data_IF_370990664215
#
_entry.id   IF_370990664215
#
_cell.length_a   1.000
_cell.length_b   1.000
_cell.length_c   1.000
_cell.angle_alpha   90.00
_cell.angle_beta   90.00
_cell.angle_gamma   90.00
#
_symmetry.space_group_name_H-M   'P 1'
#
loop_
_entity.id
_entity.type
_entity.pdbx_description
1 polymer ?
#
# COMPACT_ATOMS: atom_id res chain seq x y z
N UNK A 1 -21.05 29.82 -2.24
CA UNK A 1 -20.43 28.62 -2.92
C UNK A 1 -20.88 27.83 -1.51
N UNK A 2 -21.52 26.47 -1.42
CA UNK A 2 -21.72 25.69 -0.86
C UNK A 2 -20.63 24.67 -0.26
N UNK A 3 -20.73 24.08 0.61
CA UNK A 3 -19.33 23.06 0.70
C UNK A 3 -19.27 21.88 -0.21
N UNK A 4 -20.40 21.16 -0.41
CA UNK A 4 -20.87 20.25 -1.03
C UNK A 4 -20.31 20.46 -2.91
N UNK A 5 -20.77 22.14 -2.96
CA UNK A 5 -19.60 22.42 -4.68
C UNK A 5 -18.91 22.47 -4.41
N UNK A 6 -18.42 22.89 -3.42
CA UNK A 6 -16.91 23.38 -3.35
C UNK A 6 -16.17 21.77 -3.67
N UNK A 7 -16.36 21.27 -2.75
CA UNK A 7 -15.55 19.31 -2.89
C UNK A 7 -15.78 18.75 -4.24
N UNK A 8 -17.31 18.77 -4.50
CA UNK A 8 -17.74 18.63 -6.43
C UNK A 8 -16.28 19.08 -7.39
N UNK A 9 -16.37 20.53 -7.37
CA UNK A 9 -15.40 20.91 -8.09
C UNK A 9 -13.89 20.55 -7.85
N UNK A 10 -13.07 20.41 -6.65
CA UNK A 10 -12.66 19.88 -6.39
C UNK A 10 -11.96 18.65 -6.80
N UNK A 11 -12.52 17.55 -6.60
CA UNK A 11 -12.89 16.05 -7.46
C UNK A 11 -12.77 16.77 -9.12
N UNK A 12 -13.46 17.48 -10.21
CA UNK A 12 -13.06 17.71 -11.39
C UNK A 12 -11.56 18.74 -11.49
N UNK A 13 -10.91 19.58 -10.45
CA UNK A 13 -9.40 20.23 -10.51
C UNK A 13 -8.74 18.87 -10.28
N UNK A 14 -8.96 18.16 -9.44
CA UNK A 14 -8.53 16.62 -9.36
C UNK A 14 -8.09 15.82 -10.66
N UNK A 15 -9.09 15.50 -11.48
CA UNK A 15 -9.10 15.23 -12.33
C UNK A 15 -8.06 15.48 -13.82
N UNK A 16 -8.46 16.92 -14.00
CA UNK A 16 -7.80 18.16 -14.59
C UNK A 16 -6.38 17.70 -14.25
N UNK A 17 -5.82 17.85 -13.09
CA UNK A 17 -4.28 17.99 -13.02
C UNK A 17 -3.74 16.27 -13.20
N UNK A 18 -4.80 15.31 -13.09
CA UNK A 18 -4.38 13.94 -13.85
C UNK A 18 -4.10 13.90 -14.91
N UNK A 19 -5.03 14.28 -15.36
CA UNK A 19 -4.86 14.22 -17.42
C UNK A 19 -3.83 15.07 -17.58
N UNK A 20 -3.86 16.22 -17.03
CA UNK A 20 -2.48 16.91 -17.56
C UNK A 20 -1.20 16.67 -17.26
N UNK A 21 -1.23 15.43 -16.16
CA UNK A 21 -0.01 15.27 -15.45
C UNK A 21 1.04 16.70 -15.22
N UNK A 22 -0.09 17.44 -14.61
CA UNK A 22 0.66 18.51 -13.50
C UNK A 22 0.83 18.52 -12.39
N UNK A 23 1.20 19.01 -11.53
CA UNK A 23 1.90 18.79 -9.95
C UNK A 23 0.15 19.55 -9.37
N UNK A 24 -0.36 19.59 -8.89
CA UNK A 24 -1.42 20.12 -7.91
C UNK A 24 -1.19 21.87 -7.42
N UNK A 25 -0.25 22.04 -6.63
CA UNK A 25 0.40 23.29 -6.52
C UNK A 25 0.76 23.73 -7.74
N UNK A 26 0.88 23.23 -8.98
CA UNK A 26 1.13 24.30 -10.11
C UNK A 26 -0.25 24.39 -10.91
N UNK A 27 -0.80 23.80 -10.76
CA UNK A 27 -2.37 24.15 -10.79
C UNK A 27 -2.84 25.10 -10.44
N UNK A 28 -2.80 25.17 -8.93
CA UNK A 28 -3.32 26.14 -8.18
C UNK A 28 -2.62 27.62 -8.35
N UNK A 29 -1.70 27.39 -8.77
CA UNK A 29 -0.44 28.48 -8.55
C UNK A 29 -0.62 29.23 -10.00
N UNK A 30 -0.27 28.78 -10.81
CA UNK A 30 -0.37 29.18 -12.46
C UNK A 30 -1.04 28.54 -13.11
N UNK A 31 -2.72 28.81 -13.14
CA UNK A 31 -3.87 27.86 -13.32
C UNK A 31 -4.40 27.59 -14.87
N UNK A 32 -3.35 29.17 -15.58
CA UNK A 32 -4.07 29.42 -16.85
C UNK A 32 -4.93 29.37 -17.43
N UNK A 33 -5.26 28.15 -18.45
CA UNK A 33 -6.70 27.91 -18.61
C UNK A 33 -8.05 28.03 -17.80
N UNK A 34 -7.72 27.38 -16.50
CA UNK A 34 -8.40 26.73 -15.80
C UNK A 34 -8.81 27.84 -14.33
N UNK A 35 -8.32 29.16 -14.72
CA UNK A 35 -8.53 30.41 -13.60
C UNK A 35 -10.00 30.72 -13.26
N UNK A 36 -10.41 30.73 -14.38
CA UNK A 36 -12.17 30.82 -13.88
C UNK A 36 -12.65 29.91 -12.87
N UNK A 37 -12.06 28.54 -12.59
CA UNK A 37 -12.61 27.22 -11.94
C UNK A 37 -11.74 27.51 -10.66
N UNK A 38 -9.90 27.72 -10.50
CA UNK A 38 -9.73 27.74 -9.53
C UNK A 38 -9.89 29.34 -8.88
N UNK A 39 -9.77 30.48 -9.20
CA UNK A 39 -10.11 31.63 -8.45
C UNK A 39 -11.41 31.55 -7.42
N UNK A 40 -12.64 30.88 -7.92
CA UNK A 40 -14.01 31.23 -6.55
C UNK A 40 -13.41 30.00 -5.58
N UNK A 41 -12.73 29.02 -5.86
CA UNK A 41 -12.47 27.76 -4.84
C UNK A 41 -11.47 28.39 -4.08
N UNK A 42 -10.51 29.29 -4.47
CA UNK A 42 -9.38 29.82 -3.39
C UNK A 42 -10.26 30.80 -3.11
N UNK A 43 -11.10 31.78 -3.31
CA UNK A 43 -11.57 32.59 -2.15
C UNK A 43 -12.39 32.37 -1.12
N UNK A 44 -13.65 31.27 -1.98
CA UNK A 44 -14.55 30.50 -0.75
C UNK A 44 -13.65 29.92 0.26
N UNK A 45 -12.24 28.95 -0.32
CA UNK A 45 -11.85 28.59 1.05
C UNK A 45 -11.28 29.61 2.30
N UNK A 46 -10.64 30.36 1.26
CA UNK A 46 -10.16 31.72 2.14
C UNK A 46 -10.96 32.21 3.10
N UNK A 47 -12.16 32.03 2.71
CA UNK A 47 -13.69 32.99 3.56
C UNK A 47 -13.95 31.61 4.80
N UNK A 48 -13.80 30.44 4.51
CA UNK A 48 -13.40 29.74 6.09
C UNK A 48 -12.61 28.91 6.33
N UNK A 49 -11.40 29.77 6.31
CA UNK A 49 -10.30 29.80 6.82
C UNK A 49 -10.07 29.30 8.80
N UNK A 50 -9.83 28.37 9.40
CA UNK A 50 -10.00 28.07 10.57
C UNK A 50 -8.80 28.27 11.43
N UNK A 51 -8.42 28.74 12.53
CA UNK A 51 -7.69 29.15 13.15
C UNK A 51 -6.72 27.29 13.57
N UNK A 52 -7.26 26.45 13.34
CA UNK A 52 -6.56 25.05 13.14
C UNK A 52 -5.97 24.99 11.72
N UNK A 53 -6.91 25.37 11.00
CA UNK A 53 -5.56 25.34 9.57
C UNK A 53 -4.50 26.42 9.94
N UNK A 54 -4.93 27.44 10.16
CA UNK A 54 -3.75 28.20 10.17
C UNK A 54 -2.17 28.03 10.83
N UNK A 55 -3.13 27.33 12.31
CA UNK A 55 -1.85 26.56 12.62
C UNK A 55 -1.24 25.42 12.24
N UNK A 56 -2.20 24.65 11.58
CA UNK A 56 -1.84 23.33 10.74
C UNK A 56 -0.32 23.72 9.47
N UNK A 57 -1.06 24.66 8.93
CA UNK A 57 -0.58 25.41 7.38
C UNK A 57 0.48 26.00 7.68
N UNK A 58 1.09 27.01 8.43
CA UNK A 58 1.41 27.71 8.85
C UNK A 58 3.21 27.74 9.02
N UNK A 59 3.76 26.14 8.72
CA UNK A 59 4.91 25.80 8.50
C UNK A 59 5.05 25.78 6.99
N UNK A 60 4.00 25.65 6.16
CA UNK A 60 4.25 25.48 4.87
C UNK A 60 4.94 27.04 4.03
N UNK A 61 4.51 28.12 4.90
CA UNK A 61 4.79 29.25 4.38
C UNK A 61 6.18 29.61 3.90
N UNK A 62 7.13 28.57 4.75
CA UNK A 62 8.13 28.70 4.46
C UNK A 62 8.89 28.73 3.23
N UNK A 63 8.29 27.68 2.69
CA UNK A 63 8.27 26.82 1.26
C UNK A 63 8.29 27.98 0.00
N UNK A 64 7.78 28.85 0.15
CA UNK A 64 8.20 30.00 -1.21
C UNK A 64 7.09 29.91 -2.02
N UNK A 65 6.16 28.52 -1.90
CA UNK A 65 4.96 28.82 -3.07
C UNK A 65 4.20 29.39 -2.70
N UNK A 66 3.86 30.06 -3.90
CA UNK A 66 2.39 31.18 -4.07
C UNK A 66 2.52 32.52 -3.32
N UNK A 67 3.90 32.85 -3.28
CA UNK A 67 4.56 33.84 -2.83
C UNK A 67 4.13 34.88 -3.11
N UNK A 68 3.08 35.22 -4.63
CA UNK A 68 2.41 35.94 -5.20
C UNK A 68 1.04 36.62 -4.14
N UNK A 69 1.42 35.90 -3.35
CA UNK A 69 -0.36 35.73 -2.52
C UNK A 69 -0.06 36.25 -0.73
N UNK A 70 -1.04 36.73 -0.27
CA UNK A 70 -0.87 37.55 1.06
C UNK A 70 -1.11 36.12 1.90
N UNK A 71 -0.27 36.29 3.22
CA UNK A 71 -0.49 35.18 4.15
C UNK A 71 -1.89 34.29 3.74
N UNK A 72 -2.59 34.69 4.02
CA UNK A 72 -4.14 34.24 4.12
C UNK A 72 -4.39 33.50 2.86
N UNK A 73 -4.45 33.99 1.73
CA UNK A 73 -4.42 33.21 0.55
C UNK A 73 -3.65 32.07 0.58
N UNK A 74 -2.22 32.27 0.59
CA UNK A 74 -1.29 31.48 0.59
C UNK A 74 -1.91 30.20 1.24
N UNK A 75 -2.28 30.40 2.76
CA UNK A 75 -2.64 29.04 3.63
C UNK A 75 -4.22 28.74 2.93
N UNK A 76 -4.79 29.41 2.42
CA UNK A 76 -6.11 28.79 1.69
C UNK A 76 -5.58 28.37 0.47
N UNK A 77 -4.53 28.65 -0.13
CA UNK A 77 -4.11 27.49 -1.23
C UNK A 77 -3.18 26.41 -1.44
N UNK A 78 -2.65 26.34 0.06
CA UNK A 78 -2.21 24.70 0.34
C UNK A 78 -3.05 24.08 1.18
N UNK A 79 -4.19 24.70 1.53
CA UNK A 79 -5.52 24.24 1.93
C UNK A 79 -6.03 23.42 1.17
N UNK A 80 -6.75 24.20 0.39
CA UNK A 80 -7.22 23.86 -1.47
C UNK A 80 -6.40 22.87 -2.15
N UNK A 81 -4.77 22.80 -2.17
CA UNK A 81 -3.72 22.31 -2.57
C UNK A 81 -3.88 20.48 -2.41
N UNK A 82 -3.94 20.53 -0.58
CA UNK A 82 -3.73 19.43 -0.18
C UNK A 82 -5.07 18.83 -0.17
N UNK A 83 -6.58 19.51 -0.07
CA UNK A 83 -7.60 19.02 -0.41
C UNK A 83 -7.86 18.07 -1.80
N UNK A 84 -7.38 18.64 -2.64
CA UNK A 84 -7.44 18.43 -4.41
C UNK A 84 -6.11 17.09 -4.36
N UNK A 85 -4.84 16.89 -3.77
CA UNK A 85 -4.44 15.40 -3.17
C UNK A 85 -4.89 14.18 -2.80
N UNK A 86 -5.56 15.02 -1.85
CA UNK A 86 -6.25 13.84 -0.65
C UNK A 86 -7.54 13.06 -1.91
N UNK A 87 -8.38 14.30 -2.64
CA UNK A 87 -9.63 13.59 -3.31
C UNK A 87 -8.48 13.01 -4.62
N UNK A 88 -7.25 13.29 -5.36
CA UNK A 88 -6.88 12.55 -6.17
C UNK A 88 -6.52 10.82 -5.47
N UNK A 89 -5.95 11.05 -4.54
CA UNK A 89 -5.36 9.57 -3.65
C UNK A 89 -6.81 9.25 -3.94
N UNK A 90 -7.57 9.32 -3.40
CA UNK A 90 -9.09 8.92 -2.64
C UNK A 90 -9.37 7.76 -4.57
N UNK A 91 -9.50 8.72 -5.79
CA UNK A 91 -9.70 8.00 -6.82
C UNK A 91 -9.02 6.83 -7.08
N UNK A 92 -7.38 7.27 -7.20
CA UNK A 92 -6.28 6.42 -7.55
C UNK A 92 -6.03 5.03 -6.64
N UNK A 93 -6.37 5.44 -5.38
CA UNK A 93 -7.02 3.96 -4.36
C UNK A 93 -7.76 3.04 -4.83
N UNK A 94 -9.13 2.99 -4.91
CA UNK A 94 -9.96 2.84 -5.69
C UNK A 94 -10.07 2.31 -7.29
N UNK A 95 -9.75 3.17 -8.37
CA UNK A 95 -8.83 2.71 -9.42
C UNK A 95 -8.03 1.14 -9.37
N UNK A 96 -7.15 1.86 -8.54
CA UNK A 96 -5.85 0.22 -8.02
C UNK A 96 -6.19 -0.62 -7.15
N UNK A 97 -7.71 -0.77 -6.91
CA UNK A 97 -8.63 -2.08 -6.25
C UNK A 97 -9.35 -2.51 -7.09
N UNK A 98 -9.85 -2.01 -8.28
CA UNK A 98 -10.74 -2.50 -9.15
C UNK A 98 -10.52 -3.86 -9.62
N UNK A 99 -10.95 -5.05 -9.42
CA UNK A 99 -11.11 -6.59 -10.83
C UNK A 99 -10.62 -5.87 -11.68
N UNK A 100 -9.45 -6.89 -12.53
CA UNK A 100 -9.42 -6.58 -13.77
C UNK A 100 -10.58 -6.94 -14.61
N UNK A 101 -10.52 -5.82 -16.06
CA UNK A 101 -11.79 -6.03 -17.25
C UNK A 101 -11.18 -5.70 -17.84
N UNK A 102 -12.10 -6.54 -19.09
CA UNK A 102 -11.11 -5.95 -20.68
C UNK A 102 -11.76 -4.53 -21.18
N UNK A 103 -12.46 -3.46 -20.41
CA UNK A 103 -12.61 -2.19 -20.61
C UNK A 103 -11.25 -1.30 -19.91
N UNK A 104 -10.39 -2.36 -19.04
CA UNK A 104 -9.35 -1.14 -18.64
C UNK A 104 -8.14 -1.03 -20.05
N UNK A 105 -7.77 -0.31 -19.76
CA UNK A 105 -6.66 0.44 -20.57
C UNK A 105 -5.41 -0.26 -20.85
N UNK A 106 -4.54 -1.30 -20.28
CA UNK A 106 -3.83 -2.43 -19.99
C UNK A 106 -4.39 -3.59 -21.16
N UNK A 107 -5.35 -3.94 -20.45
CA UNK A 107 -6.33 -5.41 -21.68
C UNK A 107 -6.84 -4.54 -22.81
N UNK A 108 -7.26 -3.48 -23.33
CA UNK A 108 -6.91 -2.89 -24.28
C UNK A 108 -6.06 -3.35 -24.98
N UNK A 109 -5.28 -2.88 -24.69
CA UNK A 109 -3.60 -2.55 -25.34
C UNK A 109 -3.33 -3.90 -25.73
N UNK A 110 -3.23 -4.79 -24.61
CA UNK A 110 -2.30 -5.83 -24.93
C UNK A 110 -3.36 -6.85 -24.30
N UNK A 111 -4.60 -7.63 -25.18
CA UNK A 111 -5.61 -8.31 -25.38
C UNK A 111 -5.46 -9.71 -24.69
N UNK A 112 -4.48 -10.55 -25.17
CA UNK A 112 -3.41 -11.51 -24.40
C UNK A 112 -3.10 -11.73 -23.23
N UNK A 113 -2.81 -10.45 -22.48
CA UNK A 113 -2.90 -10.61 -20.63
C UNK A 113 -3.60 -11.06 -20.31
N UNK A 114 -5.08 -11.35 -20.70
CA UNK A 114 -6.17 -11.25 -19.88
C UNK A 114 -6.30 -12.97 -19.42
N UNK A 115 -5.77 -13.53 -20.54
CA UNK A 115 -5.63 -15.55 -20.54
C UNK A 115 -4.43 -15.54 -19.87
N UNK A 116 -3.55 -14.56 -19.30
CA UNK A 116 -2.59 -14.93 -18.24
C UNK A 116 -2.91 -14.41 -16.69
N UNK A 117 -4.00 -13.70 -16.42
CA UNK A 117 -4.80 -13.45 -15.00
C UNK A 117 -4.86 -14.88 -14.57
N UNK A 118 -4.07 -14.90 -13.03
CA UNK A 118 -4.01 -16.38 -12.33
C UNK A 118 -5.69 -16.75 -12.26
N UNK A 119 -5.34 -18.27 -12.20
CA UNK A 119 -6.66 -18.88 -12.06
C UNK A 119 -6.31 -19.21 -10.26
N UNK A 120 -7.89 -19.64 -9.81
CA UNK A 120 -8.05 -19.93 -8.68
C UNK A 120 -7.82 -21.90 -9.00
N UNK A 121 -7.87 -22.48 -7.33
CA UNK A 121 -8.02 -23.63 -8.01
C UNK A 121 -9.05 -24.31 -8.53
N UNK A 122 -10.25 -23.91 -8.40
CA UNK A 122 -11.65 -24.32 -9.11
C UNK A 122 -11.25 -23.81 -10.93
N UNK A 123 -10.31 -23.25 -11.27
CA UNK A 123 -10.20 -22.97 -12.60
C UNK A 123 -10.81 -21.57 -12.87
N UNK A 124 -11.15 -20.97 -12.18
CA UNK A 124 -11.76 -19.44 -12.40
C UNK A 124 -11.02 -18.50 -12.88
N UNK A 125 -10.86 -17.70 -13.23
CA UNK A 125 -9.97 -16.21 -12.86
C UNK A 125 -10.13 -15.56 -11.77
N UNK A 126 -8.77 -15.21 -11.07
CA UNK A 126 -9.38 -14.58 -9.80
C UNK A 126 -9.77 -12.81 -10.12
N UNK A 127 -9.36 -12.72 -11.03
CA UNK A 127 -9.03 -10.82 -11.97
C UNK A 127 -8.35 -10.04 -11.04
N UNK A 128 -6.85 -10.43 -10.53
CA UNK A 128 -6.18 -9.61 -9.39
C UNK A 128 -4.96 -9.54 -9.98
N UNK A 129 -4.53 -11.00 -10.56
CA UNK A 129 -2.85 -11.22 -10.68
C UNK A 129 -2.58 -11.63 -12.13
N UNK A 130 -1.57 -11.34 -12.00
CA UNK A 130 -1.03 -11.45 -13.81
C UNK A 130 -0.02 -12.38 -13.65
N UNK A 131 0.39 -13.84 -14.23
CA UNK A 131 1.34 -14.36 -14.41
C UNK A 131 2.95 -13.77 -14.37
N UNK A 132 3.95 -13.71 -13.55
CA UNK A 132 5.48 -12.83 -13.44
C UNK A 132 6.00 -13.22 -14.69
N UNK A 133 5.75 -14.03 -15.35
CA UNK A 133 6.56 -14.57 -16.68
C UNK A 133 5.72 -13.94 -17.72
N UNK A 134 4.86 -13.52 -17.88
CA UNK A 134 3.88 -13.02 -18.83
C UNK A 134 4.50 -11.35 -19.24
N UNK A 135 5.24 -11.14 -18.35
CA UNK A 135 5.71 -9.86 -17.76
C UNK A 135 7.18 -9.70 -17.95
N UNK A 136 7.93 -8.20 -18.32
CA UNK A 136 9.34 -8.11 -18.01
C UNK A 136 9.65 -6.96 -16.91
N UNK A 137 10.44 -6.90 -15.82
CA UNK A 137 10.69 -5.77 -15.31
C UNK A 137 12.35 -5.12 -16.69
N UNK A 138 11.99 -3.75 -16.24
CA UNK A 138 12.41 -3.17 -17.07
C UNK A 138 13.37 -2.33 -15.85
N UNK A 139 14.92 -2.62 -16.24
CA UNK A 139 15.71 -2.51 -15.19
C UNK A 139 15.94 -2.63 -13.33
N UNK A 140 14.60 -3.77 -13.49
CA UNK A 140 14.22 -4.06 -12.14
C UNK A 140 13.85 -3.09 -11.16
N UNK A 141 12.70 -2.09 -12.50
CA UNK A 141 11.97 -0.78 -11.66
C UNK A 141 10.63 -1.22 -11.77
N UNK A 142 9.58 -0.02 -11.75
CA UNK A 142 8.20 -0.52 -11.53
C UNK A 142 7.53 -0.31 -12.70
N UNK A 143 8.82 -0.67 -13.85
CA UNK A 143 7.90 -0.26 -15.39
C UNK A 143 8.11 -1.57 -15.63
N UNK A 144 7.26 -2.35 -16.44
CA UNK A 144 7.38 -3.62 -17.18
C UNK A 144 7.15 -3.37 -18.61
N UNK A 145 7.51 -4.44 -19.47
CA UNK A 145 7.35 -4.31 -20.81
C UNK A 145 6.29 -5.35 -20.67
N UNK A 146 5.01 -5.00 -21.26
CA UNK A 146 3.51 -6.04 -21.81
C UNK A 146 3.37 -5.74 -23.02
N UNK A 147 3.59 -6.93 -23.94
CA UNK A 147 3.51 -6.50 -25.10
C UNK A 147 4.13 -5.76 -25.71
N UNK A 148 4.08 -5.09 -26.67
CA UNK A 148 4.71 -3.93 -27.68
C UNK A 148 5.01 -2.52 -26.80
N UNK A 149 4.52 -2.51 -25.26
CA UNK A 149 4.69 -1.09 -25.03
C UNK A 149 4.75 -1.88 -23.36
N UNK A 150 4.61 -0.95 -22.50
CA UNK A 150 4.94 -0.58 -21.16
C UNK A 150 3.57 -0.19 -20.79
N UNK A 151 3.93 -1.16 -19.27
CA UNK A 151 2.67 -0.84 -17.81
C UNK A 151 3.21 -0.47 -16.24
N UNK A 152 2.78 -0.54 -15.83
CA UNK A 152 3.77 -0.31 -14.21
C UNK A 152 2.84 -1.54 -13.42
N UNK A 153 3.88 -1.37 -12.06
CA UNK A 153 3.39 -2.31 -11.41
C UNK A 153 3.07 -1.48 -10.12
N UNK A 154 1.92 -1.67 -9.52
CA UNK A 154 0.81 -1.31 -8.45
C UNK A 154 1.55 -0.91 -7.66
N UNK A 155 1.70 0.57 -7.40
CA UNK A 155 2.67 1.55 -6.84
C UNK A 155 2.70 0.90 -5.04
N UNK A 156 1.88 0.10 -4.61
CA UNK A 156 1.95 -0.29 -2.95
C UNK A 156 2.72 -1.76 -3.32
N UNK A 157 3.46 -2.07 -4.19
CA UNK A 157 4.26 -3.13 -4.22
C UNK A 157 5.87 -2.74 -4.50
N UNK A 158 6.46 -2.76 -4.10
CA UNK A 158 8.36 -2.81 -3.86
C UNK A 158 8.44 -3.60 -5.39
N UNK A 159 9.10 -3.10 -6.11
CA UNK A 159 9.75 -3.91 -7.68
C UNK A 159 10.75 -4.82 -7.02
N UNK A 160 11.42 -4.31 -5.87
CA UNK A 160 12.65 -5.06 -5.26
C UNK A 160 12.10 -6.42 -4.92
N UNK A 161 10.71 -6.38 -4.19
CA UNK A 161 10.10 -7.55 -3.85
C UNK A 161 10.04 -8.61 -4.58
N UNK A 162 9.42 -8.57 -6.06
CA UNK A 162 9.34 -9.26 -7.50
C UNK A 162 10.77 -10.03 -8.23
N UNK A 163 11.82 -8.74 -8.07
CA UNK A 163 13.01 -9.43 -8.70
C UNK A 163 14.02 -9.73 -7.35
N UNK A 164 14.06 -9.94 -6.25
CA UNK A 164 14.36 -10.82 -5.36
C UNK A 164 13.80 -11.96 -6.05
N UNK A 165 12.50 -11.93 -5.80
CA UNK A 165 11.71 -13.43 -6.03
C UNK A 165 12.28 -14.21 -7.11
N UNK A 166 12.59 -13.51 -8.55
CA UNK A 166 12.58 -14.01 -9.63
C UNK A 166 13.96 -14.17 -9.35
N UNK A 167 14.91 -13.67 -8.48
CA UNK A 167 16.41 -14.15 -8.59
C UNK A 167 17.10 -15.61 -7.52
N UNK A 168 16.11 -15.77 -6.51
CA UNK A 168 15.80 -16.70 -5.12
C UNK A 168 15.33 -18.25 -5.92
N UNK A 169 14.13 -18.11 -6.51
CA UNK A 169 13.35 -18.97 -6.82
C UNK A 169 12.68 -18.77 -8.45
N UNK A 170 13.36 -18.74 -9.36
CA UNK A 170 12.83 -18.66 -11.16
C UNK A 170 11.57 -19.24 -11.35
N UNK A 171 11.77 -20.68 -10.43
CA UNK A 171 10.67 -21.50 -11.24
C UNK A 171 9.36 -21.68 -10.24
N UNK A 172 9.16 -21.21 -9.26
CA UNK A 172 8.23 -20.78 -8.79
C UNK A 172 6.80 -20.26 -8.98
N UNK A 173 5.42 -20.60 -9.32
CA UNK A 173 4.42 -20.03 -9.07
C UNK A 173 4.77 -18.49 -8.64
N UNK A 174 4.54 -17.61 -9.91
CA UNK A 174 4.94 -16.01 -9.06
C UNK A 174 3.96 -15.15 -9.94
N UNK A 175 2.84 -14.09 -8.78
CA UNK A 175 1.78 -13.95 -9.51
C UNK A 175 1.68 -12.38 -9.13
N UNK A 176 1.45 -11.34 -9.91
CA UNK A 176 2.06 -9.81 -9.83
C UNK A 176 0.14 -8.96 -10.09
N UNK A 177 0.31 -7.73 -9.10
CA UNK A 177 -0.55 -6.90 -9.91
C UNK A 177 -0.20 -5.91 -10.61
N UNK A 178 -0.66 -5.56 -11.65
CA UNK A 178 0.06 -4.17 -12.65
C UNK A 178 -1.19 -3.11 -12.33
N UNK A 179 -1.09 -2.01 -12.85
CA UNK A 179 -1.53 -0.82 -13.02
C UNK A 179 -2.39 -0.97 -14.17
N UNK A 180 -3.87 -1.25 -14.03
CA UNK A 180 -4.99 -1.79 -15.31
C UNK A 180 -4.92 -0.60 -16.36
N UNK A 181 -5.11 0.46 -15.49
CA UNK A 181 -5.12 1.91 -16.03
C UNK A 181 -4.41 2.69 -16.82
N UNK A 182 -3.14 1.96 -16.67
CA UNK A 182 -1.85 2.22 -17.42
C UNK A 182 -1.47 1.50 -18.31
N UNK A 183 -1.37 2.00 -19.55
CA UNK A 183 -0.54 1.87 -21.03
C UNK A 183 0.07 2.87 -21.53
N UNK A 184 1.51 2.51 -21.73
CA UNK A 184 2.71 3.36 -22.45
C UNK A 184 2.97 2.66 -23.83
N UNK A 185 3.42 3.29 -25.30
CA UNK A 185 3.88 2.72 -26.13
C UNK A 185 5.14 3.12 -25.91
N UNK A 186 5.98 4.16 -25.34
CA UNK A 186 7.46 4.54 -25.34
C UNK A 186 7.43 4.23 -23.49
N UNK A 187 8.82 3.56 -23.41
CA UNK A 187 9.13 3.54 -22.52
C UNK A 187 9.03 4.81 -21.49
N UNK A 188 8.47 4.88 -20.41
CA UNK A 188 8.45 6.11 -18.96
C UNK A 188 9.41 6.03 -18.49
N UNK A 189 9.34 7.69 -17.64
CA UNK A 189 10.69 7.96 -16.77
C UNK A 189 10.13 6.90 -15.30
N UNK A 190 11.51 6.24 -14.79
CA UNK A 190 11.65 5.30 -13.93
C UNK A 190 11.24 6.15 -12.81
N UNK A 191 11.06 5.49 -11.47
CA UNK A 191 11.06 6.19 -10.23
C UNK A 191 12.44 5.71 -9.65
N UNK A 192 12.95 6.56 -9.10
CA UNK A 192 14.61 6.34 -8.46
C UNK A 192 13.82 5.96 -6.45
N UNK A 193 14.05 4.38 -6.72
CA UNK A 193 13.73 3.92 -5.33
C UNK A 193 15.32 3.57 -4.55
N UNK A 194 14.96 3.88 -3.48
CA UNK A 194 16.10 3.56 -2.13
C UNK A 194 15.84 2.73 -1.57
N UNK A 195 16.72 1.21 -1.28
CA UNK A 195 16.21 0.38 -0.69
C UNK A 195 17.65 -0.11 0.31
N UNK A 196 17.58 -0.02 1.48
CA UNK A 196 18.48 -0.72 2.46
C UNK A 196 18.58 -2.10 2.74
N UNK A 197 19.02 -2.69 2.53
CA UNK A 197 18.90 -4.52 2.67
C UNK A 197 19.85 -4.17 4.24
N UNK A 198 19.06 -5.11 4.99
CA UNK A 198 19.63 -5.53 6.07
C UNK A 198 18.96 -7.40 6.37
N UNK A 199 19.77 -8.14 6.40
CA UNK A 199 20.06 -9.15 6.49
C UNK A 199 19.51 -10.08 7.64
N UNK A 200 18.43 -10.70 7.77
CA UNK A 200 17.68 -11.48 8.74
C UNK A 200 19.10 -12.67 9.50
N UNK A 201 18.87 -12.69 10.75
CA UNK A 201 19.11 -13.58 11.60
C UNK A 201 18.62 -14.52 12.10
N UNK A 202 18.57 -15.97 11.38
CA UNK A 202 17.40 -16.74 11.50
C UNK A 202 17.21 -17.78 12.46
N UNK A 203 18.14 -17.87 13.55
CA UNK A 203 18.01 -18.92 14.91
C UNK A 203 17.01 -18.82 15.81
N UNK A 204 16.25 -18.85 15.87
CA UNK A 204 15.09 -19.22 17.42
C UNK A 204 13.76 -19.94 16.72
N UNK A 205 13.67 -20.17 15.39
CA UNK A 205 11.88 -20.84 15.30
C UNK A 205 12.12 -22.46 15.57
N UNK A 206 12.96 -22.95 16.36
CA UNK A 206 13.43 -24.21 16.24
C UNK A 206 12.21 -25.97 15.79
N UNK A 207 11.38 -25.56 16.29
CA UNK A 207 10.35 -26.54 16.15
C UNK A 207 8.73 -26.37 16.01
N UNK A 208 8.36 -25.15 15.00
CA UNK A 208 6.65 -25.17 14.75
C UNK A 208 5.91 -26.05 15.08
N UNK A 209 6.19 -25.58 16.59
CA UNK A 209 5.57 -26.49 17.90
C UNK A 209 3.91 -26.49 18.07
N UNK A 210 3.35 -25.38 17.17
CA UNK A 210 1.15 -25.32 17.55
C UNK A 210 1.12 -26.09 17.09
N UNK A 211 0.05 -27.00 17.88
CA UNK A 211 -0.74 -28.27 17.85
C UNK A 211 -1.85 -27.48 17.19
N UNK A 212 -2.89 -28.69 16.82
CA UNK A 212 -3.86 -28.51 16.15
C UNK A 212 -4.90 -28.26 17.27
N UNK A 213 -6.17 -26.78 16.88
CA UNK A 213 -6.17 -25.79 17.71
C UNK A 213 -5.48 -25.04 18.70
N UNK A 214 -4.44 -25.09 18.21
CA UNK A 214 -3.56 -23.92 19.02
C UNK A 214 -3.51 -22.80 18.56
N UNK A 215 -3.68 -21.38 18.67
CA UNK A 215 -3.55 -20.14 18.37
C UNK A 215 -2.33 -19.65 18.85
N UNK A 216 -1.85 -18.60 18.16
CA UNK A 216 -0.48 -17.81 18.92
C UNK A 216 -1.26 -16.40 18.12
N UNK A 217 -0.54 -14.88 18.87
CA UNK A 217 -1.19 -13.32 18.97
C UNK A 217 -0.26 -12.83 18.98
N UNK A 218 0.22 -11.81 18.61
CA UNK A 218 1.26 -10.94 18.93
C UNK A 218 0.53 -9.36 18.10
N UNK A 219 0.58 -8.52 19.03
CA UNK A 219 0.32 -6.74 19.16
C UNK A 219 1.46 -5.87 19.20
N UNK A 220 1.62 -5.38 18.07
CA UNK A 220 2.93 -4.33 18.85
C UNK A 220 2.33 -2.70 18.61
N UNK A 221 2.85 -2.13 19.53
CA UNK A 221 2.19 -0.35 18.64
C UNK A 221 3.21 0.44 18.79
N UNK A 222 3.50 1.33 17.63
CA UNK A 222 3.48 2.67 17.62
C UNK A 222 3.36 3.91 18.61
N UNK A 223 3.58 4.51 20.02
CA UNK A 223 3.59 5.42 20.69
C UNK A 223 3.62 6.87 19.46
N UNK A 224 2.77 7.83 20.64
CA UNK A 224 2.97 9.43 19.61
C UNK A 224 4.12 10.21 20.47
N UNK A 225 5.69 9.70 20.45
CA UNK A 225 6.73 9.78 21.25
C UNK A 225 7.25 11.09 20.33
N UNK A 226 8.23 11.88 21.20
CA UNK A 226 8.65 13.30 20.63
C UNK A 226 9.84 12.57 19.81
N UNK A 227 10.57 13.20 19.08
CA UNK A 227 11.94 12.45 18.10
C UNK A 227 12.84 12.39 19.18
N UNK A 228 12.49 13.08 20.67
CA UNK A 228 14.33 12.94 21.15
C UNK A 228 13.90 11.80 22.29
N UNK A 229 13.02 11.16 22.06
CA UNK A 229 12.53 9.49 22.97
C UNK A 229 12.71 8.19 21.65
N UNK A 230 12.45 8.96 20.94
CA UNK A 230 13.20 7.71 19.07
C UNK A 230 13.13 8.53 18.35
N UNK A 231 14.15 8.67 17.39
CA UNK A 231 14.12 9.14 16.26
C UNK A 231 13.29 8.34 15.40
N UNK A 232 13.68 6.51 15.27
CA UNK A 232 13.06 5.94 14.79
C UNK A 232 11.00 5.98 14.68
N UNK A 233 10.85 5.27 16.26
CA UNK A 233 9.44 5.11 16.59
C UNK A 233 8.96 6.85 15.72
N UNK A 234 9.11 7.96 16.41
CA UNK A 234 8.77 9.19 15.72
C UNK A 234 8.62 9.20 13.70
N UNK A 235 9.78 8.70 13.49
CA UNK A 235 9.55 8.64 11.76
C UNK A 235 8.78 7.83 11.38
N UNK A 236 8.68 6.23 11.66
CA UNK A 236 7.64 5.42 11.72
C UNK A 236 6.13 5.91 11.67
N UNK A 237 6.20 6.33 12.82
CA UNK A 237 4.77 7.10 13.13
C UNK A 237 4.20 8.56 12.67
N UNK A 238 5.23 9.40 12.61
CA UNK A 238 4.58 10.70 12.01
C UNK A 238 4.70 10.53 11.09
N UNK A 239 5.76 10.30 10.18
CA UNK A 239 6.28 10.28 8.57
C UNK A 239 5.61 9.01 7.63
N UNK A 240 5.94 8.17 8.24
CA UNK A 240 5.61 6.65 7.27
C UNK A 240 3.92 6.85 7.66
N UNK A 241 3.56 7.19 8.65
CA UNK A 241 1.98 7.16 9.47
C UNK A 241 1.45 5.43 9.59
N UNK A 242 2.49 4.76 10.24
CA UNK A 242 2.50 3.28 10.99
C UNK A 242 1.89 3.73 12.58
N UNK A 243 1.19 2.82 12.75
CA UNK A 243 0.14 3.08 14.04
C UNK A 243 0.69 1.27 14.73
N UNK A 244 0.40 0.49 14.25
CA UNK A 244 0.42 -0.77 14.64
C UNK A 244 0.94 -2.25 13.81
N UNK A 245 1.04 -3.16 14.57
CA UNK A 245 1.24 -4.56 13.87
C UNK A 245 0.51 -5.49 14.53
N UNK A 246 -0.16 -6.09 13.59
CA UNK A 246 -0.71 -7.80 13.98
C UNK A 246 -0.29 -8.81 13.78
N UNK A 247 0.28 -10.13 14.52
CA UNK A 247 0.88 -11.21 14.10
C UNK A 247 -0.44 -11.99 14.53
N UNK A 248 -0.89 -12.92 13.82
CA UNK A 248 -1.82 -14.13 14.11
C UNK A 248 -1.48 -15.35 13.74
N UNK A 249 -1.45 -16.34 14.41
CA UNK A 249 -1.05 -17.89 13.72
C UNK A 249 -1.96 -18.90 13.83
N UNK A 250 -2.45 -19.69 13.17
CA UNK A 250 -3.61 -20.69 13.65
C UNK A 250 -3.04 -22.57 13.01
N UNK A 251 -3.43 -22.99 13.94
CA UNK A 251 -3.56 -24.40 13.17
C UNK A 251 -4.60 -25.25 12.96
N UNK A 252 -5.65 -25.02 12.17
CA UNK A 252 -6.46 -25.91 11.63
C UNK A 252 -6.57 -27.29 11.50
N UNK A 253 -5.77 -27.94 10.78
CA UNK A 253 -6.09 -29.25 10.74
C UNK A 253 -4.29 -29.43 10.98
N UNK A 254 -4.37 -31.04 11.39
CA UNK A 254 -2.99 -31.76 12.16
C UNK A 254 -1.89 -31.04 11.36
N UNK A 255 -1.99 -30.66 9.87
CA UNK A 255 -0.92 -30.26 9.13
C UNK A 255 -1.07 -29.17 8.24
N UNK A 256 -2.37 -28.39 8.38
CA UNK A 256 -2.37 -26.73 7.79
C UNK A 256 -2.42 -25.87 8.84
N UNK A 257 -1.42 -25.57 9.02
CA UNK A 257 -1.02 -23.74 9.42
C UNK A 257 -1.60 -22.50 8.62
N UNK A 258 -2.21 -21.81 9.49
CA UNK A 258 -2.30 -20.42 8.36
C UNK A 258 -1.69 -19.40 8.95
N UNK A 259 -1.38 -18.43 8.91
CA UNK A 259 -0.44 -17.11 9.24
C UNK A 259 -0.97 -15.37 8.65
N UNK A 260 -1.53 -14.89 9.70
CA UNK A 260 -1.55 -13.82 8.62
C UNK A 260 -0.65 -12.32 9.83
N UNK A 261 -0.27 -11.29 8.92
CA UNK A 261 0.32 -10.06 9.51
C UNK A 261 0.02 -9.47 8.64
N UNK A 262 -1.02 -8.06 9.84
CA UNK A 262 -1.29 -7.23 9.11
C UNK A 262 -0.41 -5.98 9.79
N UNK A 263 -0.19 -5.12 9.05
CA UNK A 263 0.17 -3.19 9.57
C UNK A 263 -0.32 -2.48 8.85
N UNK A 264 -1.22 -1.73 10.07
CA UNK A 264 -2.24 -0.88 10.03
C UNK A 264 -1.24 0.73 10.58
N UNK A 265 -1.90 1.68 9.28
CA UNK A 265 -1.73 3.01 9.64
C UNK A 265 -2.38 3.80 10.57
N UNK A 266 -2.14 4.74 10.68
CA UNK A 266 -3.04 5.83 11.85
C UNK A 266 -3.99 6.04 11.15
N UNK A 267 -5.46 6.09 12.00
CA UNK A 267 -6.76 5.86 11.63
C UNK A 267 -7.09 7.65 11.06
N UNK A 268 -6.03 8.40 11.33
CA UNK A 268 -6.35 9.95 11.08
C UNK A 268 -5.71 10.19 9.86
N UNK A 269 -5.51 9.74 8.63
CA UNK A 269 -5.05 10.07 6.86
C UNK A 269 -6.13 10.45 6.54
N UNK A 270 -6.34 12.11 6.25
CA UNK A 270 -6.83 13.20 5.59
C UNK A 270 -7.78 12.61 4.50
N UNK A 271 -7.39 11.89 3.59
CA UNK A 271 -7.83 11.02 2.26
C UNK A 271 -8.68 10.49 2.76
N UNK A 272 -9.02 9.63 4.14
CA UNK A 272 -10.72 9.25 4.40
C UNK A 272 -10.13 7.40 4.18
N UNK A 273 -9.18 7.00 4.06
CA UNK A 273 -8.90 5.87 3.85
C UNK A 273 -7.48 4.97 5.19
N UNK A 274 -7.56 4.04 5.77
CA UNK A 274 -6.50 3.09 6.05
C UNK A 274 -6.52 2.49 5.53
N UNK A 275 -5.05 2.22 4.59
CA UNK A 275 -4.60 1.29 3.66
C UNK A 275 -3.28 0.41 4.35
N UNK A 276 -4.15 -0.18 4.71
CA UNK A 276 -3.05 -1.48 5.75
C UNK A 276 -2.35 -2.43 4.51
N UNK A 277 -1.22 -2.90 5.02
CA UNK A 277 -0.67 -4.23 4.33
C UNK A 277 -0.71 -5.37 5.16
N UNK A 278 -0.80 -6.09 4.24
CA UNK A 278 -1.19 -7.67 5.02
C UNK A 278 -0.51 -9.01 4.02
N UNK A 279 -0.10 -9.51 5.16
CA UNK A 279 0.60 -10.81 4.74
C UNK A 279 -0.27 -11.77 4.87
N UNK A 280 -0.42 -12.30 4.16
CA UNK A 280 -1.17 -14.21 4.21
C UNK A 280 -0.31 -15.02 3.57
N UNK A 281 0.12 -16.19 4.34
CA UNK A 281 0.61 -17.42 3.95
C UNK A 281 0.10 -18.35 4.54
N UNK A 282 -0.46 -20.39 4.02
CA UNK A 282 -1.08 -21.25 4.36
C UNK A 282 0.34 -22.05 4.15
N UNK A 283 0.75 -23.13 5.50
CA UNK A 283 1.32 -24.05 4.67
C UNK A 283 0.44 -25.56 5.01
N UNK A 284 1.35 -26.41 4.44
CA UNK A 284 0.70 -28.07 4.73
C UNK A 284 1.57 -28.91 5.40
N UNK A 285 2.50 -28.65 5.92
CA UNK A 285 3.64 -28.90 7.15
C UNK A 285 2.52 -29.72 8.58
N UNK A 286 3.47 -30.49 8.96
CA UNK A 286 2.46 -30.71 10.46
C UNK A 286 3.63 -29.98 11.40
N UNK A 287 3.15 -30.29 12.13
CA UNK A 287 3.41 -29.71 13.62
C UNK A 287 5.40 -30.47 13.81
N UNK A 288 5.66 -29.70 14.32
CA UNK A 288 7.68 -29.84 14.68
C UNK A 288 8.05 -30.78 13.39
N UNK A 289 7.81 -30.12 12.28
CA UNK A 289 8.30 -30.09 10.90
C UNK A 289 9.74 -28.84 10.94
N UNK A 290 11.12 -29.00 10.98
CA UNK A 290 12.01 -28.15 11.01
C UNK A 290 11.47 -27.22 10.06
N UNK A 291 11.69 -25.61 10.93
CA UNK A 291 11.89 -24.77 10.40
C UNK A 291 12.21 -24.82 8.21
N UNK A 292 13.62 -24.65 8.96
CA UNK A 292 14.34 -24.75 7.49
C UNK A 292 13.25 -25.65 6.28
N UNK A 293 12.56 -26.62 6.67
CA UNK A 293 11.74 -27.59 5.75
C UNK A 293 10.78 -27.30 5.47
N UNK A 294 10.09 -25.86 6.20
CA UNK A 294 8.73 -26.25 6.03
C UNK A 294 8.72 -25.47 4.54
N UNK A 295 7.64 -25.69 3.77
CA UNK A 295 7.07 -25.27 2.75
C UNK A 295 5.98 -24.30 2.94
N UNK A 296 5.92 -23.33 1.93
CA UNK A 296 4.18 -22.29 1.84
C UNK A 296 4.49 -22.75 0.87
N UNK A 297 2.70 -23.28 1.32
CA UNK A 297 1.28 -23.54 -0.14
C UNK A 297 1.82 -21.83 -1.16
N UNK A 298 1.75 -20.82 0.02
CA UNK A 298 1.64 -19.71 -0.76
C UNK A 298 1.76 -18.15 -0.24
N UNK A 299 2.15 -17.61 -0.38
CA UNK A 299 2.12 -16.51 0.61
C UNK A 299 2.05 -14.90 -0.23
N UNK A 300 0.58 -14.61 -0.27
CA UNK A 300 -0.03 -13.42 -0.92
C UNK A 300 0.31 -12.09 0.01
N UNK A 301 0.84 -11.19 -0.86
CA UNK A 301 1.01 -9.87 -0.07
C UNK A 301 -0.14 -8.73 -0.92
N UNK A 302 -0.49 -8.15 0.21
CA UNK A 302 -1.95 -7.22 -0.33
C UNK A 302 -2.17 -6.12 0.31
N UNK A 303 -3.34 -5.42 0.04
CA UNK A 303 -3.77 -4.59 1.14
C UNK A 303 -5.20 -4.57 1.24
N UNK A 304 -5.46 -4.09 2.59
CA UNK A 304 -6.72 -3.51 2.96
C UNK A 304 -6.93 -2.33 3.14
N UNK A 305 -7.59 -2.01 2.62
CA UNK A 305 -8.53 -0.59 2.57
C UNK A 305 -9.66 -0.54 3.12
N UNK A 306 -9.89 0.50 4.14
CA UNK A 306 -10.96 0.35 5.15
C UNK A 306 -11.20 1.98 4.82
N UNK A 307 -12.60 2.29 4.35
CA UNK A 307 -13.23 3.41 4.32
C UNK A 307 -14.04 3.76 5.31
N UNK A 308 -15.03 5.01 5.81
CA UNK A 308 -15.97 5.27 6.80
C UNK A 308 -16.15 4.61 7.75
N UNK A 309 -16.92 4.12 8.01
CA UNK A 309 -17.58 3.26 9.58
C UNK A 309 -16.38 1.59 9.39
N UNK A 310 -16.19 1.46 8.54
CA UNK A 310 -15.33 -0.06 8.28
C UNK A 310 -14.11 0.36 8.75
N UNK A 311 -13.30 1.48 8.73
CA UNK A 311 -12.11 2.21 9.21
C UNK A 311 -12.23 2.07 10.79
N UNK A 312 -13.19 2.85 11.09
CA UNK A 312 -13.33 2.77 12.64
C UNK A 312 -13.28 1.48 13.14
N UNK A 313 -14.52 0.72 12.81
CA UNK A 313 -14.80 -0.77 13.03
C UNK A 313 -13.16 -1.47 13.64
N UNK A 314 -12.36 -1.26 12.08
CA UNK A 314 -10.92 -2.17 12.07
C UNK A 314 -10.15 -1.83 12.85
N UNK A 315 -9.89 0.04 13.65
CA UNK A 315 -9.13 0.03 14.01
C UNK A 315 -9.36 -0.10 15.52
N UNK A 316 -10.86 -0.10 15.89
CA UNK A 316 -11.34 -0.47 17.58
C UNK A 316 -11.01 -2.25 17.47
N UNK A 317 -10.75 -3.35 16.99
CA UNK A 317 -10.97 -4.15 16.80
C UNK A 317 -9.43 -4.99 16.58
N UNK A 318 -9.04 -6.34 17.45
CA UNK A 318 -7.61 -6.95 16.98
C UNK A 318 -7.63 -7.98 17.10
N UNK A 319 -6.76 -8.76 15.40
CA UNK A 319 -6.70 -10.05 15.22
C UNK A 319 -6.71 -11.32 16.47
N UNK A 320 -6.33 -10.60 17.28
CA UNK A 320 -6.36 -11.62 18.80
C UNK A 320 -7.68 -13.06 18.90
N UNK A 321 -8.89 -12.32 18.48
CA UNK A 321 -10.30 -13.20 18.61
C UNK A 321 -10.37 -14.04 17.37
N UNK A 322 -9.83 -13.68 16.22
CA UNK A 322 -10.61 -14.11 15.13
C UNK A 322 -10.22 -13.48 13.81
N UNK A 323 -11.78 -13.29 13.27
CA UNK A 323 -12.37 -12.51 12.39
C UNK A 323 -12.53 -11.34 12.51
N UNK A 324 -11.98 -9.94 12.22
CA UNK A 324 -11.86 -8.73 12.11
C UNK A 324 -13.06 -8.39 11.05
N UNK A 325 -12.71 -6.83 11.10
CA UNK A 325 -13.52 -5.71 10.20
C UNK A 325 -13.01 -6.27 9.16
N UNK A 326 -14.44 -6.67 7.80
CA UNK A 326 -13.47 -6.65 6.80
C UNK A 326 -12.88 -5.46 5.56
N UNK A 327 -12.23 -5.85 5.05
CA UNK A 327 -11.71 -4.58 4.07
C UNK A 327 -12.93 -3.94 3.10
N UNK A 328 -13.24 -2.80 2.98
CA UNK A 328 -14.26 -2.18 2.10
C UNK A 328 -13.52 -2.40 0.71
N UNK A 329 -12.35 -2.60 0.23
CA UNK A 329 -11.30 -3.48 -0.11
C UNK A 329 -10.00 -4.19 0.23
N UNK A 330 -9.82 -5.33 -0.26
CA UNK A 330 -8.97 -6.14 -0.32
C UNK A 330 -8.57 -6.47 -1.60
N UNK A 331 -7.43 -6.09 -2.15
CA UNK A 331 -6.34 -6.43 -2.93
C UNK A 331 -5.32 -7.00 -3.26
N UNK A 332 -4.96 -8.37 -3.82
CA UNK A 332 -3.55 -8.88 -3.40
C UNK A 332 -2.56 -8.28 -4.58
N UNK A 333 -1.53 -7.78 -3.93
CA UNK A 333 -0.68 -7.33 -4.85
C UNK A 333 0.55 -8.36 -5.68
N UNK A 334 0.90 -8.80 -4.84
CA UNK A 334 1.93 -10.70 -5.20
C UNK A 334 1.32 -11.55 -4.39
N UNK A 335 1.82 -12.25 -4.95
CA UNK A 335 1.44 -13.98 -4.88
C UNK A 335 2.65 -14.77 -5.06
N UNK A 336 3.22 -15.52 -4.62
CA UNK A 336 4.36 -16.80 -4.65
C UNK A 336 3.68 -17.80 -4.24
N UNK A 337 4.08 -18.98 -4.24
CA UNK A 337 4.19 -20.53 -4.18
C UNK A 337 5.06 -21.37 -4.19
N UNK A 338 5.52 -22.25 -3.09
CA UNK A 338 6.33 -23.17 -2.97
C UNK A 338 7.31 -22.41 -2.65
N UNK A 339 7.38 -21.70 -1.71
CA UNK A 339 8.56 -21.74 -0.81
C UNK A 339 9.21 -21.84 0.08
N UNK A 340 10.35 -21.84 0.82
CA UNK A 340 10.69 -22.23 2.10
C UNK A 340 10.24 -20.92 3.17
N UNK A 341 9.26 -21.35 4.10
CA UNK A 341 8.81 -20.41 5.23
C UNK A 341 9.44 -19.28 5.88
N UNK A 342 10.60 -19.91 5.61
CA UNK A 342 12.04 -18.85 6.12
C UNK A 342 12.16 -17.40 5.59
N UNK A 343 11.12 -17.70 4.22
CA UNK A 343 11.70 -16.47 3.18
C UNK A 343 10.40 -15.52 3.99
N UNK A 344 9.80 -15.58 4.38
CA UNK A 344 8.50 -14.98 5.35
C UNK A 344 9.36 -13.40 5.72
N UNK A 345 10.48 -14.00 6.41
CA UNK A 345 10.86 -12.51 7.38
C UNK A 345 11.56 -11.67 6.29
N UNK A 346 11.92 -12.41 4.97
CA UNK A 346 12.31 -11.38 4.23
C UNK A 346 11.38 -10.64 3.37
N UNK A 347 10.06 -10.87 3.23
CA UNK A 347 8.74 -10.17 2.98
C UNK A 347 8.67 -9.39 3.89
N UNK A 348 8.72 -9.71 4.86
CA UNK A 348 7.81 -8.46 6.14
C UNK A 348 9.31 -7.41 6.20
N UNK A 349 10.60 -8.01 5.77
CA UNK A 349 11.77 -6.50 5.35
C UNK A 349 11.37 -5.79 4.53
N UNK A 350 10.70 -6.55 3.32
CA UNK A 350 10.87 -5.93 2.41
C UNK A 350 9.28 -5.06 2.08
N UNK A 351 8.23 -5.97 2.64
CA UNK A 351 6.82 -4.69 2.43
C UNK A 351 6.51 -3.99 3.31
N UNK A 352 6.86 -4.42 4.81
CA UNK A 352 6.62 -4.01 5.54
C UNK A 352 6.63 -2.52 5.71
N UNK A 353 5.96 -1.39 6.28
CA UNK A 353 6.62 -0.37 6.40
C UNK A 353 7.84 -0.06 7.46
N UNK A 354 7.51 -0.30 9.09
CA UNK A 354 8.10 0.11 9.58
C UNK A 354 8.91 -1.21 10.19
N UNK A 355 9.77 -0.57 10.67
CA UNK A 355 11.14 -1.05 10.56
C UNK A 355 11.33 -1.89 12.55
N UNK A 356 10.88 -0.44 13.09
CA UNK A 356 10.44 -0.69 14.75
C UNK A 356 9.86 -1.73 14.91
N UNK A 357 8.37 -1.78 14.92
CA UNK A 357 7.72 -2.71 15.03
C UNK A 357 8.34 -4.09 14.72
N UNK A 358 8.44 -4.18 13.32
CA UNK A 358 8.89 -5.53 12.55
C UNK A 358 10.26 -5.89 13.66
N UNK A 359 10.94 -5.41 14.00
CA UNK A 359 12.51 -5.54 14.97
C UNK A 359 11.95 -5.89 16.00
N UNK A 360 10.79 -5.08 16.76
CA UNK A 360 10.55 -5.51 17.67
C UNK A 360 9.53 -6.75 17.85
N UNK A 361 8.71 -7.50 16.96
CA UNK A 361 7.83 -8.76 16.92
C UNK A 361 9.23 -9.21 16.85
N UNK A 362 10.41 -9.68 15.68
CA UNK A 362 11.33 -10.14 15.88
C UNK A 362 12.20 -10.90 16.84
N UNK A 363 12.62 -9.42 18.06
CA UNK A 363 13.27 -9.84 18.42
C UNK A 363 12.52 -10.82 20.26
N UNK A 364 11.25 -10.44 19.48
CA UNK A 364 10.65 -11.17 20.88
C UNK A 364 10.42 -12.77 20.68
N UNK A 365 10.24 -12.49 19.39
CA UNK A 365 10.42 -14.00 18.74
C UNK A 365 11.93 -14.66 19.14
N UNK A 366 13.25 -13.91 18.34
CA UNK A 366 14.49 -14.24 19.56
C UNK A 366 14.47 -14.47 21.03
N UNK A 367 13.72 -13.74 21.90
CA UNK A 367 14.17 -13.88 23.02
C UNK A 367 13.09 -15.00 23.89
N UNK A 368 12.61 -15.63 23.04
CA UNK A 368 11.57 -16.86 23.43
C UNK A 368 12.01 -18.32 23.34
#
# INVERSE_FOLDING_TARGET
MEIDEYFEKLGHLAKIAKEANVAVHELVENPGSHAAMVAPLLAFRESILTSEDENGLSGYLAIGFFAGRTRRERLAAFAMTFEIEHELKRREVKRLCERYDSGQRLFQSVPGLSDKIRRRASGSQDFELIEVSAVSSVSGSEIYRAGNGFTKLCPYLSPGIVNWVQNEWPTAPAFVRLDAGYYSATQPLQLLTEATLVPANPRWLEDFSLRKGMKDFAEYHLLNRPPSEGHAEYWDYHLKNVRRLEVRVERREDDYLTMIIEELPRPDDPSGFMIARCIHLDTRDPAFTPLGQVEMQHLDLAINVYEGEDRAKRFAQSLQNGKVQDASFRTHLFRIERTPFVSLFSFCGMFLESKVLLSEWLNELVSA
#
